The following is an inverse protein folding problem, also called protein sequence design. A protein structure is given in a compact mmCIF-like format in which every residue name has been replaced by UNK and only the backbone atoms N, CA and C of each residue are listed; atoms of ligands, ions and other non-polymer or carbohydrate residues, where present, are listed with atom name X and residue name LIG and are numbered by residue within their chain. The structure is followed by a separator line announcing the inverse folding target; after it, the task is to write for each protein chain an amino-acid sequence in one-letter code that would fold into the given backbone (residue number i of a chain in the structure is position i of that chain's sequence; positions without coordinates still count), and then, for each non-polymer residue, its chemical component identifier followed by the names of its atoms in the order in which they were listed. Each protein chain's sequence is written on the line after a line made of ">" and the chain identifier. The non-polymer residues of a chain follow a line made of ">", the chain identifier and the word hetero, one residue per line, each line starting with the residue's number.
data_IF_869834551468
#
_entry.id   IF_869834551468
#
_cell.length_a   1.000
_cell.length_b   1.000
_cell.length_c   1.000
_cell.angle_alpha   90.00
_cell.angle_beta   90.00
_cell.angle_gamma   90.00
#
_symmetry.space_group_name_H-M   'P 1'
#
loop_
_entity.id
_entity.type
_entity.pdbx_description
1 polymer ?
#
# COMPACT_ATOMS: atom_id res chain seq x y z
N UNK A 1 -31.44 8.89 33.82
CA UNK A 1 -30.86 7.56 33.32
C UNK A 1 -30.80 8.25 31.74
N UNK A 2 -29.87 8.63 31.20
CA UNK A 2 -29.63 8.69 29.71
C UNK A 2 -29.05 7.41 28.79
N UNK A 3 -29.82 6.93 28.33
CA UNK A 3 -28.86 5.82 27.40
C UNK A 3 -28.00 6.06 26.42
N UNK A 4 -26.78 5.61 26.78
CA UNK A 4 -25.86 5.92 25.56
C UNK A 4 -26.51 5.07 24.42
N UNK A 5 -26.40 5.47 23.59
CA UNK A 5 -26.40 4.74 22.10
C UNK A 5 -25.01 4.57 21.42
N UNK A 6 -24.69 3.42 21.38
CA UNK A 6 -23.52 2.95 20.64
C UNK A 6 -23.71 3.13 19.49
N UNK A 7 -22.81 4.19 18.95
CA UNK A 7 -22.80 3.82 17.61
C UNK A 7 -22.38 2.79 16.98
N UNK A 8 -23.44 2.23 15.98
CA UNK A 8 -23.06 0.74 14.79
C UNK A 8 -22.12 1.37 13.88
N UNK A 9 -20.76 0.67 14.13
CA UNK A 9 -19.84 0.41 12.92
C UNK A 9 -20.26 0.44 11.56
N UNK A 10 -20.33 1.64 10.85
CA UNK A 10 -20.41 1.27 9.41
C UNK A 10 -19.46 0.06 8.63
N UNK A 11 -20.22 -0.60 8.10
CA UNK A 11 -19.08 -1.83 7.06
C UNK A 11 -18.08 -0.84 6.51
N UNK A 12 -16.89 -1.81 6.29
CA UNK A 12 -15.77 -1.47 5.76
C UNK A 12 -16.07 -1.17 3.89
N UNK A 13 -15.69 0.06 3.43
CA UNK A 13 -16.06 0.26 1.92
C UNK A 13 -15.95 -1.03 0.85
N UNK A 14 -14.54 -2.08 1.45
CA UNK A 14 -14.64 -2.55 0.46
C UNK A 14 -15.84 -3.86 0.39
N UNK A 15 -16.72 -3.82 1.44
CA UNK A 15 -17.48 -5.06 1.58
C UNK A 15 -18.76 -5.09 0.32
N UNK A 16 -18.87 -4.33 -0.25
CA UNK A 16 -20.11 -3.66 -1.19
C UNK A 16 -18.74 -4.78 -2.55
N UNK A 17 -17.59 -5.01 -2.90
CA UNK A 17 -17.02 -5.80 -3.61
C UNK A 17 -16.63 -7.09 -3.71
N UNK A 18 -16.69 -7.67 -4.56
CA UNK A 18 -16.20 -9.55 -4.32
C UNK A 18 -15.04 -9.51 -3.79
N UNK A 19 -14.80 -10.29 -2.78
CA UNK A 19 -13.34 -10.79 -1.93
C UNK A 19 -12.65 -11.64 -3.80
N UNK A 20 -11.30 -10.76 -3.49
CA UNK A 20 -10.43 -11.54 -4.37
C UNK A 20 -10.01 -13.43 -4.39
N UNK A 21 -9.83 -13.74 -5.24
CA UNK A 21 -10.35 -15.38 -5.36
C UNK A 21 -8.31 -15.87 -5.27
N UNK A 22 -7.63 -14.93 -6.18
CA UNK A 22 -5.90 -14.96 -6.60
C UNK A 22 -5.47 -15.14 -5.56
N UNK A 23 -4.42 -16.14 -5.24
CA UNK A 23 -3.04 -15.95 -4.11
C UNK A 23 -2.42 -14.81 -4.34
N UNK A 24 -2.29 -13.89 -3.49
CA UNK A 24 -1.06 -12.82 -4.16
C UNK A 24 0.43 -12.57 -3.03
N UNK A 25 1.44 -12.75 -4.29
CA UNK A 25 2.71 -12.98 -3.57
C UNK A 25 2.67 -11.67 -2.34
N UNK A 26 3.76 -11.87 -1.33
CA UNK A 26 3.71 -11.01 -0.45
C UNK A 26 5.35 -10.66 -0.43
N UNK A 27 6.14 -9.60 -1.01
CA UNK A 27 7.46 -9.17 -0.98
C UNK A 27 7.84 -8.97 0.18
N UNK A 28 8.69 -9.29 0.69
CA UNK A 28 9.63 -8.78 1.91
C UNK A 28 10.11 -7.01 1.40
N UNK A 29 10.51 -6.42 2.29
CA UNK A 29 11.04 -5.06 2.03
C UNK A 29 12.43 -5.09 1.47
N UNK A 30 13.05 -6.28 1.67
CA UNK A 30 14.76 -6.65 1.24
C UNK A 30 14.22 -6.90 -0.32
N UNK A 31 13.23 -7.46 -0.93
CA UNK A 31 12.97 -7.48 -2.79
C UNK A 31 13.04 -6.23 -2.85
N UNK A 32 12.15 -5.59 -2.26
CA UNK A 32 11.63 -3.99 -3.12
C UNK A 32 12.82 -3.55 -2.94
N UNK A 33 13.06 -2.94 -1.88
CA UNK A 33 14.77 -2.53 -1.40
C UNK A 33 15.79 -2.76 -2.59
N UNK A 34 15.92 -4.25 -2.78
CA UNK A 34 17.12 -4.52 -4.20
C UNK A 34 16.47 -4.10 -5.85
N UNK A 35 15.02 -3.78 -6.09
CA UNK A 35 14.27 -3.43 -7.31
C UNK A 35 14.35 -2.41 -7.02
N UNK A 36 14.43 -1.39 -6.63
CA UNK A 36 14.48 0.21 -6.25
C UNK A 36 16.00 0.44 -6.68
N UNK A 37 16.81 -0.13 -6.11
CA UNK A 37 18.38 0.01 -5.89
C UNK A 37 19.00 -0.41 -7.66
N UNK A 38 18.56 -1.54 -7.51
CA UNK A 38 18.48 -2.26 -9.32
C UNK A 38 18.30 -0.92 -10.74
N UNK A 39 16.98 -0.41 -10.17
CA UNK A 39 16.65 0.37 -11.16
C UNK A 39 17.27 1.75 -11.08
N UNK A 40 17.30 2.45 -9.89
CA UNK A 40 18.51 3.31 -9.77
C UNK A 40 19.81 3.61 -10.43
N UNK A 41 20.30 2.09 -10.71
CA UNK A 41 21.92 1.96 -10.67
C UNK A 41 21.68 1.84 -12.17
N UNK A 42 20.75 1.44 -13.11
CA UNK A 42 20.69 1.52 -14.13
C UNK A 42 20.44 2.57 -15.51
N UNK A 43 19.83 4.07 -14.26
CA UNK A 43 19.64 4.80 -15.05
C UNK A 43 18.34 5.22 -15.83
N UNK A 44 18.26 6.89 -16.13
CA UNK A 44 17.19 7.35 -16.13
C UNK A 44 15.84 7.02 -17.38
N UNK A 45 16.76 6.13 -17.72
CA UNK A 45 15.62 5.30 -19.41
C UNK A 45 15.96 4.05 -19.12
N UNK A 46 16.20 3.17 -18.40
CA UNK A 46 16.40 1.99 -17.62
C UNK A 46 14.69 1.45 -17.80
N UNK A 47 14.14 0.56 -18.79
CA UNK A 47 12.95 -0.54 -18.75
C UNK A 47 12.59 -0.95 -17.37
N UNK A 48 11.63 -0.38 -16.71
CA UNK A 48 11.34 -1.16 -15.29
C UNK A 48 10.38 -2.13 -15.54
N UNK A 49 10.67 -2.83 -14.99
CA UNK A 49 10.53 -4.36 -14.82
C UNK A 49 9.72 -4.89 -13.46
N UNK A 50 9.32 -3.17 -12.72
CA UNK A 50 8.09 -3.28 -11.85
C UNK A 50 7.39 -1.62 -11.62
N UNK A 51 6.30 -1.96 -10.79
CA UNK A 51 5.52 -0.47 -11.11
C UNK A 51 5.36 -0.98 -9.47
N UNK A 52 5.89 0.48 -8.66
CA UNK A 52 5.40 0.22 -6.99
C UNK A 52 4.14 1.30 -6.91
N UNK A 53 2.31 0.88 -6.58
CA UNK A 53 1.33 1.47 -6.35
C UNK A 53 0.87 1.45 -4.78
N UNK A 54 0.77 2.88 -4.63
CA UNK A 54 0.41 3.24 -3.30
C UNK A 54 -0.87 3.68 -3.17
N UNK A 55 -1.78 3.05 -2.56
CA UNK A 55 -3.07 2.80 -2.84
C UNK A 55 -3.51 3.82 -1.21
N UNK A 56 -3.09 3.96 -0.51
CA UNK A 56 -3.36 5.15 0.62
C UNK A 56 -3.98 6.48 0.09
N UNK A 57 -4.87 7.35 0.71
CA UNK A 57 -5.25 8.23 -0.21
C UNK A 57 -5.22 9.79 0.55
N UNK A 58 -5.66 10.22 1.76
CA UNK A 58 -5.19 11.14 2.66
C UNK A 58 -4.09 10.94 3.62
N UNK A 59 -4.02 9.94 3.76
CA UNK A 59 -3.11 9.08 5.48
C UNK A 59 -1.85 8.99 4.77
N UNK A 60 -1.38 9.78 3.20
CA UNK A 60 0.14 9.70 2.59
C UNK A 60 1.35 10.47 3.73
N UNK A 61 0.72 11.52 4.63
CA UNK A 61 1.38 11.46 5.49
C UNK A 61 2.72 11.06 5.77
N UNK A 62 4.41 11.33 5.93
CA UNK A 62 4.97 10.99 6.46
C UNK A 62 5.95 10.18 5.16
N UNK A 63 5.34 10.83 4.09
CA UNK A 63 6.16 10.19 2.71
C UNK A 63 5.64 9.42 2.07
N UNK A 64 6.28 8.59 0.82
CA UNK A 64 6.05 7.41 0.21
C UNK A 64 7.16 6.17 0.06
N UNK A 65 7.40 5.06 -0.44
CA UNK A 65 8.25 4.64 -0.86
C UNK A 65 8.69 5.54 -1.94
N UNK A 66 10.13 5.22 -2.19
CA UNK A 66 10.96 6.12 -3.77
C UNK A 66 9.95 5.76 -4.63
N UNK A 67 9.63 6.39 -5.96
CA UNK A 67 9.09 6.31 -7.03
C UNK A 67 7.68 5.73 -6.90
N UNK A 68 6.88 5.65 -6.10
CA UNK A 68 5.57 5.07 -5.80
C UNK A 68 4.57 6.12 -6.46
N UNK A 69 3.52 5.22 -7.68
CA UNK A 69 2.81 5.88 -8.24
C UNK A 69 1.51 6.05 -6.89
N UNK A 70 0.63 7.11 -6.75
CA UNK A 70 -0.29 7.20 -6.29
C UNK A 70 -1.61 6.82 -6.39
N UNK A 71 -1.96 5.73 -6.61
CA UNK A 71 -3.78 5.22 -7.00
C UNK A 71 -4.45 5.18 -6.29
N UNK A 72 -5.12 6.08 -5.19
CA UNK A 72 -6.15 6.12 -4.03
C UNK A 72 -6.81 4.67 -4.03
N UNK A 73 -7.41 3.70 -3.14
CA UNK A 73 -8.07 2.53 -3.44
C UNK A 73 -9.65 2.86 -3.50
N UNK A 74 -9.93 4.20 -2.52
CA UNK A 74 -11.37 4.17 -2.34
C UNK A 74 -11.53 6.09 -3.00
N UNK A 75 -12.74 6.96 -3.46
CA UNK A 75 -13.20 8.21 -3.71
C UNK A 75 -14.15 8.65 -2.86
N UNK A 76 -15.22 7.99 -2.14
CA UNK A 76 -16.08 8.54 -1.31
C UNK A 76 -16.47 8.12 -0.01
N UNK A 77 -16.48 9.15 0.91
CA UNK A 77 -16.94 9.25 2.70
C UNK A 77 -16.15 7.93 3.57
N UNK A 78 -15.15 8.23 4.16
CA UNK A 78 -14.90 8.08 5.47
C UNK A 78 -13.33 8.28 6.00
N UNK A 79 -12.93 8.85 6.55
CA UNK A 79 -11.88 9.05 7.17
C UNK A 79 -11.23 8.31 7.96
N UNK A 80 -11.65 7.14 8.52
CA UNK A 80 -11.08 6.53 9.28
C UNK A 80 -10.22 5.04 9.17
N UNK A 81 -10.55 5.00 8.21
CA UNK A 81 -9.76 3.45 7.61
C UNK A 81 -8.42 3.54 7.35
N UNK A 82 -7.39 3.73 8.03
CA UNK A 82 -6.02 4.26 8.43
C UNK A 82 -5.00 3.49 7.85
N UNK A 83 -3.70 3.45 7.13
CA UNK A 83 -2.70 3.34 6.75
C UNK A 83 -1.89 1.94 7.40
N UNK A 84 -2.78 0.69 7.56
CA UNK A 84 -2.15 -0.44 7.29
C UNK A 84 -2.46 -1.45 5.68
N UNK A 85 -1.29 -2.08 5.95
CA UNK A 85 -1.77 -3.12 4.70
C UNK A 85 -2.28 -4.30 4.48
N UNK A 86 -3.12 -3.86 5.88
CA UNK A 86 -4.09 -4.91 6.05
C UNK A 86 -5.41 -5.29 5.64
N UNK A 87 -5.88 -4.04 5.22
CA UNK A 87 -7.38 -3.75 4.34
C UNK A 87 -6.99 -3.66 2.66
N UNK A 88 -6.50 -2.27 2.27
CA UNK A 88 -6.61 -1.86 1.33
C UNK A 88 -5.34 -2.79 -0.21
N UNK A 89 -4.26 -2.93 0.57
CA UNK A 89 -3.03 -3.36 -0.34
C UNK A 89 -3.42 -4.87 -0.95
N UNK A 90 -3.75 -6.25 0.26
CA UNK A 90 -3.81 -7.15 -0.56
C UNK A 90 -4.79 -7.10 -0.87
N UNK A 91 -6.17 -6.70 -0.52
CA UNK A 91 -7.76 -6.10 -1.97
C UNK A 91 -7.31 -6.27 -3.32
N UNK A 92 -6.65 -4.60 -2.44
CA UNK A 92 -6.26 -4.17 -4.53
C UNK A 92 -5.57 -5.09 -5.61
N UNK A 93 -3.99 -6.03 -4.50
CA UNK A 93 -3.36 -6.46 -5.58
C UNK A 93 -4.16 -7.85 -6.32
N UNK A 94 -5.21 -8.13 -4.93
CA UNK A 94 -5.77 -9.54 -5.30
C UNK A 94 -6.73 -9.17 -6.34
N UNK A 95 -7.10 -7.95 -6.29
CA UNK A 95 -8.38 -8.15 -7.59
C UNK A 95 -7.38 -7.64 -8.92
N UNK A 96 -6.19 -6.92 -8.58
CA UNK A 96 -5.39 -6.96 -10.04
C UNK A 96 -5.15 -8.43 -10.85
N UNK A 97 -4.94 -9.21 -9.27
CA UNK A 97 -4.37 -10.13 -9.79
C UNK A 97 -5.41 -11.36 -10.90
N UNK A 98 -6.99 -10.99 -10.15
CA UNK A 98 -7.42 -11.57 -10.75
C UNK A 98 -8.28 -11.06 -11.97
N UNK A 99 -8.19 -9.92 -12.30
CA UNK A 99 -8.02 -9.48 -13.90
C UNK A 99 -7.22 -9.75 -14.75
N UNK A 100 -5.50 -10.11 -13.91
CA UNK A 100 -4.58 -10.34 -14.66
C UNK A 100 -4.99 -11.92 -15.04
N UNK A 101 -5.64 -12.92 -14.29
CA UNK A 101 -5.89 -13.76 -14.80
C UNK A 101 -6.93 -13.85 -15.73
N UNK A 102 -8.13 -13.33 -15.58
CA UNK A 102 -9.27 -13.37 -16.63
C UNK A 102 -8.84 -13.18 -17.76
N UNK A 103 -7.96 -12.19 -18.05
CA UNK A 103 -7.21 -11.35 -19.39
C UNK A 103 -6.15 -12.38 -19.90
N UNK A 104 -6.06 -13.73 -19.04
CA UNK A 104 -4.79 -14.75 -19.56
C UNK A 104 -3.20 -13.93 -19.57
N UNK A 105 -2.79 -12.49 -19.10
CA UNK A 105 -1.80 -12.01 -18.84
C UNK A 105 -0.65 -12.96 -17.82
N UNK A 106 -0.07 -13.33 -18.23
CA UNK A 106 1.28 -14.29 -17.86
C UNK A 106 2.49 -12.99 -17.97
N UNK A 107 2.52 -12.29 -17.98
CA UNK A 107 3.63 -11.46 -18.24
C UNK A 107 4.24 -10.92 -17.08
N UNK A 108 2.80 -10.31 -16.30
CA UNK A 108 2.82 -9.33 -15.07
C UNK A 108 2.05 -10.28 -14.11
N UNK A 109 2.22 -10.20 -12.74
CA UNK A 109 2.28 -10.54 -11.52
C UNK A 109 1.61 -9.07 -10.24
N UNK A 110 0.76 -9.33 -9.63
CA UNK A 110 0.51 -8.14 -8.42
C UNK A 110 1.09 -8.88 -7.52
N UNK A 111 1.69 -8.12 -6.55
CA UNK A 111 2.13 -7.93 -5.22
C UNK A 111 1.95 -7.20 -3.83
N UNK A 112 1.76 -7.67 -2.92
CA UNK A 112 2.26 -6.80 -1.98
C UNK A 112 2.91 -6.33 -1.20
N UNK A 113 3.43 -5.40 -0.97
CA UNK A 113 4.66 -4.93 0.10
C UNK A 113 4.26 -5.63 1.75
N UNK A 114 4.98 -6.73 2.25
CA UNK A 114 4.87 -6.91 3.85
C UNK A 114 5.03 -5.83 4.65
N UNK A 115 4.20 -5.65 5.32
CA UNK A 115 4.21 -4.92 6.25
C UNK A 115 3.89 -3.27 5.93
N UNK A 116 3.89 -2.93 4.63
CA UNK A 116 3.39 -1.83 3.79
C UNK A 116 4.70 -0.65 4.36
N UNK A 117 3.99 0.62 4.46
CA UNK A 117 4.73 1.22 4.50
C UNK A 117 5.55 1.71 6.07
N UNK A 118 4.56 1.49 7.07
CA UNK A 118 4.67 1.06 8.21
C UNK A 118 5.74 0.42 8.48
N UNK A 119 5.83 -1.19 7.93
CA UNK A 119 6.94 -2.09 7.67
C UNK A 119 7.91 -1.43 7.56
N UNK A 120 8.38 -0.80 6.13
CA UNK A 120 9.47 -0.28 5.34
C UNK A 120 9.89 0.54 6.15
N UNK A 121 9.24 2.01 7.15
CA UNK A 121 9.65 2.83 7.86
C UNK A 121 10.50 2.45 9.10
N UNK A 122 10.18 1.34 9.64
CA UNK A 122 10.25 0.37 10.69
C UNK A 122 11.43 0.11 10.81
N UNK A 123 12.12 -0.80 9.33
CA UNK A 123 13.04 -1.34 8.97
C UNK A 123 14.11 -0.59 8.68
N UNK A 124 13.79 0.64 7.59
CA UNK A 124 14.72 1.56 6.95
C UNK A 124 14.43 2.95 7.29
N UNK A 125 13.42 3.57 7.82
CA UNK A 125 13.97 4.81 8.40
C UNK A 125 13.18 5.38 7.34
N UNK A 126 13.75 6.60 6.89
CA UNK A 126 13.53 7.10 5.65
C UNK A 126 14.37 6.98 4.64
N UNK A 127 14.97 5.81 4.44
CA UNK A 127 15.74 5.25 3.23
C UNK A 127 14.72 4.93 2.25
N UNK A 128 15.39 5.18 1.30
CA UNK A 128 14.62 5.67 -0.29
C UNK A 128 13.00 5.52 0.05
N UNK A 129 12.58 6.81 0.60
CA UNK A 129 11.05 7.29 1.06
C UNK A 129 11.45 8.92 -0.11
N UNK A 130 10.26 8.82 -0.86
CA UNK A 130 10.36 10.26 -1.23
C UNK A 130 9.29 11.49 0.00
N UNK A 131 9.25 12.48 0.29
CA UNK A 131 8.90 13.45 1.06
C UNK A 131 8.90 12.43 2.73
N UNK A 132 9.91 12.20 3.00
CA UNK A 132 9.78 11.30 4.34
C UNK A 132 10.05 12.92 5.40
N UNK A 133 9.00 12.48 6.11
CA UNK A 133 8.90 13.65 7.76
C UNK A 133 9.30 13.17 8.59
N UNK A 134 10.25 12.82 9.25
CA UNK A 134 10.87 12.33 10.65
C UNK A 134 10.08 12.74 11.30
N UNK A 135 9.70 13.85 11.35
CA UNK A 135 8.35 14.26 12.38
C UNK A 135 7.00 13.90 12.79
N UNK A 136 6.83 13.27 11.60
CA UNK A 136 5.59 12.46 11.57
C UNK A 136 5.60 11.14 12.26
N UNK A 137 6.82 10.73 12.14
CA UNK A 137 7.20 9.11 12.33
C UNK A 137 7.07 9.19 13.32
N UNK A 138 8.16 10.09 14.23
CA UNK A 138 8.35 10.00 15.98
C UNK A 138 7.80 9.87 16.66
N UNK A 139 6.48 11.15 16.16
CA UNK A 139 4.92 11.25 16.66
C UNK A 139 4.31 9.78 17.08
N UNK A 140 4.32 8.93 15.93
CA UNK A 140 3.79 7.93 16.18
C UNK A 140 4.29 7.01 16.73
N UNK A 141 5.08 6.84 17.19
CA UNK A 141 5.97 5.99 17.70
C UNK A 141 5.99 6.33 19.83
N UNK A 142 5.24 7.68 19.78
CA UNK A 142 5.16 8.00 21.13
C UNK A 142 3.56 8.26 21.98
N UNK A 143 2.71 7.19 21.06
CA UNK A 143 1.01 7.13 20.85
C UNK A 143 0.87 5.87 21.21
#
# INVERSE_FOLDING_TARGET
>A
MSAVTQAQDAPPWWSSFPEPKAPVHALEPEDVAQLLESHASAGPNSAKSFLLVDVRRTDWEGGTVATSLNLPAHTETDPSQTGSSNGRGPRCAGWMQDYLNEMGEASMSAAILKGGIKGWQKKYSGKMMDWYDEKFWTQQQSA
#
